data_IF_674538003193
#
_entry.id   IF_674538003193
#
_cell.length_a   1.000
_cell.length_b   1.000
_cell.length_c   1.000
_cell.angle_alpha   90.00
_cell.angle_beta   90.00
_cell.angle_gamma   90.00
#
_symmetry.space_group_name_H-M   'P 1'
#
loop_
_entity.id
_entity.type
_entity.pdbx_description
1 polymer ?
#
# COMPACT_ATOMS: atom_id res chain seq x y z
N UNK A 1 -11.89 -8.59 -3.42
CA UNK A 1 -10.54 -9.28 -2.11
C UNK A 1 -9.48 -8.66 -2.08
N UNK A 2 -8.93 -7.73 -2.69
CA UNK A 2 -7.95 -6.73 -2.25
C UNK A 2 -8.46 -5.47 -0.77
N UNK A 3 -9.26 -5.41 0.01
CA UNK A 3 -9.78 -5.01 0.73
C UNK A 3 -9.82 -5.78 1.86
N UNK A 4 -9.91 -6.82 1.63
CA UNK A 4 -9.49 -8.04 2.93
C UNK A 4 -8.42 -7.97 3.15
N UNK A 5 -7.17 -8.21 2.78
CA UNK A 5 -5.76 -8.35 1.98
C UNK A 5 -5.30 -6.98 2.29
N UNK A 6 -5.63 -5.81 2.46
CA UNK A 6 -5.15 -4.44 3.00
C UNK A 6 -5.50 -4.38 4.21
N UNK A 7 -6.57 -4.86 5.19
CA UNK A 7 -7.05 -4.82 6.35
C UNK A 7 -5.46 -5.80 7.13
N UNK A 8 -5.24 -6.91 6.43
CA UNK A 8 -4.20 -7.91 6.84
C UNK A 8 -2.88 -7.49 6.97
N UNK A 9 -2.42 -6.63 5.83
CA UNK A 9 -1.11 -6.16 5.42
C UNK A 9 -0.40 -5.81 6.47
N UNK A 10 -1.11 -4.57 7.16
CA UNK A 10 0.12 -4.12 8.46
C UNK A 10 0.18 -5.01 9.32
N UNK A 11 -0.23 -5.98 9.34
CA UNK A 11 0.47 -7.63 10.10
C UNK A 11 1.31 -7.73 10.08
N UNK A 12 1.89 -7.86 8.43
CA UNK A 12 2.81 -8.76 8.24
C UNK A 12 3.98 -7.93 7.49
N UNK A 13 3.28 -6.08 7.04
CA UNK A 13 4.74 -5.44 6.46
C UNK A 13 4.71 -4.36 6.95
N UNK A 14 5.80 -3.64 7.28
CA UNK A 14 6.28 -2.51 8.31
C UNK A 14 5.90 -1.14 7.14
N UNK A 15 6.56 -1.43 6.18
CA UNK A 15 6.09 -0.10 5.51
C UNK A 15 4.62 0.06 5.28
N UNK A 16 3.68 -0.84 4.81
CA UNK A 16 2.29 -1.10 4.90
C UNK A 16 1.63 -0.30 6.33
N UNK A 17 2.21 -1.17 7.79
CA UNK A 17 2.01 -0.13 8.45
C UNK A 17 2.03 1.56 8.64
N UNK A 18 3.31 2.17 8.77
CA UNK A 18 3.59 3.04 8.32
C UNK A 18 2.35 4.07 7.38
N UNK A 19 2.07 3.64 5.78
CA UNK A 19 1.03 4.12 5.53
C UNK A 19 -0.38 3.76 5.75
N UNK A 20 -0.97 2.89 6.47
CA UNK A 20 -1.79 3.17 7.32
C UNK A 20 -1.91 3.50 8.44
N UNK A 21 -0.87 3.86 9.19
CA UNK A 21 -1.06 5.00 10.31
C UNK A 21 -0.94 6.46 10.38
N UNK A 22 -0.69 6.79 8.89
CA UNK A 22 -0.32 8.26 8.24
C UNK A 22 -1.71 8.47 8.06
N UNK A 23 -2.52 7.77 6.75
CA UNK A 23 -3.61 7.65 6.68
C UNK A 23 -5.14 8.07 7.68
N UNK A 24 -4.85 6.67 8.79
CA UNK A 24 -5.48 7.03 9.85
C UNK A 24 -5.77 8.42 10.82
N UNK A 25 -4.14 8.45 10.07
CA UNK A 25 -4.26 10.05 11.50
C UNK A 25 -4.64 11.31 10.80
N UNK A 26 -5.29 11.21 9.21
CA UNK A 26 -5.55 11.87 8.56
C UNK A 26 -7.33 11.67 8.24
N UNK A 27 -7.81 10.77 9.23
CA UNK A 27 -8.82 10.37 8.77
C UNK A 27 -9.90 9.50 9.80
N UNK A 28 -10.09 7.99 9.27
CA UNK A 28 -10.73 6.88 9.56
C UNK A 28 -9.85 5.87 9.57
N UNK A 29 -10.38 4.74 9.58
CA UNK A 29 -10.05 3.64 9.81
C UNK A 29 -10.15 2.69 8.38
N UNK A 30 -11.37 3.16 7.65
CA UNK A 30 -11.54 3.01 6.24
C UNK A 30 -10.69 3.63 5.51
N UNK A 31 -10.45 5.29 5.52
CA UNK A 31 -9.79 5.91 4.79
C UNK A 31 -8.04 5.05 4.72
N UNK A 32 -7.43 4.80 5.87
CA UNK A 32 -6.44 4.38 6.36
C UNK A 32 -6.43 2.63 5.39
N UNK A 33 -7.55 1.80 5.19
CA UNK A 33 -7.61 0.32 4.75
C UNK A 33 -7.47 0.84 3.16
N UNK A 34 -8.44 1.97 2.68
CA UNK A 34 -7.94 1.90 1.55
C UNK A 34 -6.83 2.23 0.79
N UNK A 35 -6.28 3.49 1.52
CA UNK A 35 -4.66 3.84 1.25
C UNK A 35 -3.90 2.68 0.95
N UNK A 36 -3.78 1.67 1.99
CA UNK A 36 -3.10 0.61 1.80
C UNK A 36 -3.56 -0.07 0.56
N UNK A 37 -4.59 -0.32 0.14
CA UNK A 37 -5.15 -1.01 -0.75
C UNK A 37 -4.64 -0.38 -2.02
N UNK A 38 -4.95 0.78 -2.16
CA UNK A 38 -3.92 1.87 -3.44
C UNK A 38 -2.65 1.75 -3.38
N UNK A 39 -2.06 1.50 -2.72
CA UNK A 39 -0.29 1.87 -2.43
C UNK A 39 -0.35 0.47 -3.52
N UNK A 40 -1.01 -0.94 -3.15
CA UNK A 40 0.03 -1.77 -3.55
C UNK A 40 -0.76 -2.14 -4.51
N UNK A 41 -2.03 -1.36 -5.51
CA UNK A 41 -2.54 -1.23 -6.85
C UNK A 41 -1.47 -0.60 -7.77
N UNK A 42 -1.39 0.48 -7.18
CA UNK A 42 -0.64 1.20 -8.37
C UNK A 42 1.00 0.41 -8.12
N UNK A 43 1.59 -0.28 -7.06
CA UNK A 43 2.61 -1.09 -7.52
C UNK A 43 2.41 -2.13 -8.44
N UNK A 44 1.69 -3.29 -8.11
CA UNK A 44 0.98 -3.75 -8.93
C UNK A 44 1.03 -3.68 -10.75
N UNK A 45 0.72 -2.32 -10.80
CA UNK A 45 -0.10 -1.81 -12.19
C UNK A 45 1.42 -1.39 -12.44
N UNK A 46 2.25 -0.84 -11.87
CA UNK A 46 3.24 -0.18 -12.21
C UNK A 46 4.32 -1.64 -12.89
N UNK A 47 4.86 -2.71 -12.52
CA UNK A 47 5.57 -3.31 -12.28
C UNK A 47 4.33 -4.20 -13.58
N UNK A 48 3.46 -4.11 -13.86
CA UNK A 48 2.38 -4.95 -15.04
C UNK A 48 3.28 -4.01 -16.58
N UNK A 49 3.23 -2.95 -16.11
CA UNK A 49 3.11 -1.88 -17.35
C UNK A 49 5.04 -1.42 -17.95
N UNK A 50 5.76 -2.02 -16.85
CA UNK A 50 6.79 -2.19 -17.19
C UNK A 50 7.71 -3.39 -17.62
N UNK A 51 6.67 -4.51 -17.73
CA UNK A 51 6.92 -5.79 -18.32
C UNK A 51 7.92 -6.51 -17.37
N UNK A 52 8.36 -6.15 -15.92
CA UNK A 52 9.37 -6.73 -15.02
C UNK A 52 8.98 -7.37 -13.87
N UNK A 53 9.70 -8.22 -13.30
CA UNK A 53 9.74 -9.19 -12.35
C UNK A 53 9.33 -8.22 -11.30
N UNK A 54 8.34 -7.84 -10.27
CA UNK A 54 8.08 -7.47 -8.68
C UNK A 54 9.73 -7.87 -8.37
N UNK A 55 10.47 -6.74 -7.94
CA UNK A 55 11.46 -6.76 -7.39
C UNK A 55 11.25 -5.73 -5.80
N UNK A 56 11.72 -6.50 -4.68
CA UNK A 56 11.23 -6.28 -3.45
C UNK A 56 12.19 -5.50 -2.86
N UNK A 57 13.23 -4.88 -3.81
CA UNK A 57 13.85 -3.21 -3.35
C UNK A 57 13.26 -2.42 -4.44
N UNK A 58 12.30 -2.29 -4.65
CA UNK A 58 11.94 -1.16 -5.52
C UNK A 58 11.20 -0.17 -4.53
N UNK A 59 11.15 0.73 -4.02
CA UNK A 59 10.65 1.30 -2.72
C UNK A 59 10.18 2.03 -3.10
N UNK A 60 8.52 1.21 -2.79
CA UNK A 60 6.77 2.45 -3.73
C UNK A 60 7.35 3.48 -3.26
N UNK A 61 7.15 4.43 -4.15
CA UNK A 61 7.44 5.79 -3.78
C UNK A 61 6.43 6.75 -2.55
N UNK A 62 7.30 6.44 -2.39
CA UNK A 62 6.77 7.16 -0.20
C UNK A 62 6.07 8.36 -0.56
N UNK A 63 4.28 8.49 -1.08
CA UNK A 63 3.86 9.62 -1.52
C UNK A 63 4.18 10.54 -0.04
N UNK A 64 4.24 11.47 -0.55
CA UNK A 64 4.62 12.67 0.36
C UNK A 64 3.87 13.58 -0.63
N UNK A 65 2.33 13.66 0.05
CA UNK A 65 1.85 14.54 0.37
C UNK A 65 0.44 14.13 1.47
#
# INVERSE_FOLDING_TARGET
MLIEAAKLAPRWNAELVLVYERAKQRGNRNRATLAVGANWWLTLIAVDREERPFDTQLKVAGNAA
#
